data_IF_226836597344
#
_entry.id   IF_226836597344
#
_cell.length_a   1.000
_cell.length_b   1.000
_cell.length_c   1.000
_cell.angle_alpha   90.00
_cell.angle_beta   90.00
_cell.angle_gamma   90.00
#
_symmetry.space_group_name_H-M   'P 1'
#
loop_
_entity.id
_entity.type
_entity.pdbx_description
1 polymer ?
#
# COMPACT_ATOMS: atom_id res chain seq x y z
N UNK A 1 -32.39 13.54 -11.45
CA UNK A 1 -30.83 13.72 -10.87
C UNK A 1 -30.91 13.77 -9.57
N UNK A 2 -29.75 13.25 -9.01
CA UNK A 2 -29.90 13.30 -7.56
C UNK A 2 -29.45 14.62 -6.97
N UNK A 3 -30.18 15.35 -5.99
CA UNK A 3 -29.48 16.58 -5.88
C UNK A 3 -28.42 16.14 -4.44
N UNK A 4 -27.12 16.68 -5.17
CA UNK A 4 -25.75 16.30 -4.72
C UNK A 4 -25.99 18.03 -3.71
N UNK A 5 -25.83 17.30 -1.98
CA UNK A 5 -25.54 18.05 -1.26
C UNK A 5 -24.82 18.65 -0.43
N UNK A 6 -23.49 18.68 -1.34
CA UNK A 6 -22.56 19.08 -0.99
C UNK A 6 -20.90 18.50 -2.34
N UNK A 7 -20.32 18.52 -1.83
CA UNK A 7 -18.80 18.54 -2.99
C UNK A 7 -18.56 17.41 -2.82
N UNK A 8 -18.80 16.68 -3.83
CA UNK A 8 -17.22 15.05 -3.72
C UNK A 8 -15.75 15.59 -4.28
N UNK A 9 -15.22 14.64 -3.90
CA UNK A 9 -13.46 15.09 -4.49
C UNK A 9 -13.62 13.40 -4.71
N UNK A 10 -12.54 13.46 -5.62
CA UNK A 10 -11.40 11.88 -6.10
C UNK A 10 -10.30 12.58 -6.16
N UNK A 11 -9.82 11.76 -5.64
CA UNK A 11 -7.74 11.82 -5.10
C UNK A 11 -7.17 10.77 -5.56
N UNK A 12 -6.11 11.03 -6.36
CA UNK A 12 -5.07 10.05 -6.58
C UNK A 12 -3.86 10.37 -6.26
N UNK A 13 -2.97 9.74 -4.80
CA UNK A 13 -1.78 10.53 -4.86
C UNK A 13 -1.04 9.11 -4.69
N UNK A 14 -0.08 10.17 -5.42
CA UNK A 14 0.91 9.15 -6.22
C UNK A 14 1.90 9.65 -5.74
N UNK A 15 3.20 8.88 -5.89
CA UNK A 15 4.53 9.44 -5.78
C UNK A 15 5.14 10.47 -6.06
N UNK A 16 4.82 11.15 -7.25
CA UNK A 16 4.93 12.24 -7.63
C UNK A 16 4.07 13.48 -7.64
N UNK A 17 2.87 13.44 -8.32
CA UNK A 17 2.24 14.33 -8.21
C UNK A 17 1.25 13.86 -7.47
N UNK A 18 -0.48 14.48 -6.98
CA UNK A 18 -1.58 14.47 -6.17
C UNK A 18 -1.96 14.79 -7.62
N UNK A 19 -3.02 14.18 -7.83
CA UNK A 19 -4.62 14.34 -9.27
C UNK A 19 -5.79 14.76 -8.00
N UNK A 20 -6.02 15.90 -8.35
CA UNK A 20 -7.62 15.88 -7.38
C UNK A 20 -8.71 16.39 -8.53
N UNK A 21 -9.81 15.55 -8.33
CA UNK A 21 -10.98 16.00 -9.23
C UNK A 21 -12.06 16.01 -8.63
N UNK A 22 -13.16 17.20 -8.57
CA UNK A 22 -13.86 17.83 -7.55
C UNK A 22 -14.87 17.89 -8.62
N UNK A 23 -16.24 17.60 -8.15
CA UNK A 23 -17.25 18.14 -8.40
C UNK A 23 -18.14 18.73 -7.42
N UNK A 24 -18.67 20.14 -7.98
CA UNK A 24 -19.63 20.99 -6.78
C UNK A 24 -20.85 20.56 -6.98
N UNK A 25 -21.53 20.90 -6.06
CA UNK A 25 -23.28 20.50 -5.95
C UNK A 25 -24.02 20.95 -7.52
N UNK A 26 -23.62 21.67 -7.83
CA UNK A 26 -24.32 22.27 -9.30
C UNK A 26 -23.63 21.21 -10.12
N UNK A 27 -23.07 20.40 -10.01
CA UNK A 27 -22.02 19.69 -11.46
C UNK A 27 -21.19 19.72 -11.64
N UNK A 28 -20.51 21.08 -12.00
CA UNK A 28 -19.38 21.00 -12.14
C UNK A 28 -17.92 20.70 -11.81
N UNK A 29 -17.92 20.40 -13.22
CA UNK A 29 -16.01 19.57 -12.59
C UNK A 29 -14.85 20.34 -12.29
N UNK A 30 -13.96 20.30 -11.83
CA UNK A 30 -12.65 20.82 -11.46
C UNK A 30 -11.68 19.79 -11.52
N UNK A 31 -10.48 20.40 -11.49
CA UNK A 31 -9.42 19.63 -11.56
C UNK A 31 -8.13 20.28 -11.12
N UNK A 32 -7.19 19.85 -10.00
CA UNK A 32 -5.80 20.45 -9.70
C UNK A 32 -5.09 19.08 -9.72
N UNK A 33 -3.93 20.01 -9.98
CA UNK A 33 -2.46 18.90 -9.97
C UNK A 33 -1.61 19.37 -9.07
N UNK A 34 -1.22 19.06 -8.02
CA UNK A 34 -0.23 19.27 -7.10
C UNK A 34 0.70 18.16 -7.02
N UNK A 35 1.76 18.72 -6.50
CA UNK A 35 2.93 18.21 -6.03
C UNK A 35 2.61 17.06 -4.70
N UNK A 36 3.24 15.91 -4.76
CA UNK A 36 2.78 15.07 -3.59
C UNK A 36 3.23 15.28 -2.32
N UNK A 37 4.92 15.99 -2.55
CA UNK A 37 5.53 16.59 -1.62
C UNK A 37 5.87 17.75 -1.43
N UNK A 38 5.57 18.72 -1.09
CA UNK A 38 6.41 20.07 -1.30
C UNK A 38 5.86 20.65 0.47
N UNK A 39 6.39 20.29 1.17
CA UNK A 39 6.74 20.85 2.52
C UNK A 39 7.01 21.97 2.76
N UNK A 40 7.35 23.11 1.64
CA UNK A 40 7.79 24.51 1.94
C UNK A 40 6.44 25.35 1.32
N UNK A 41 5.02 24.47 1.62
CA UNK A 41 3.73 25.37 0.95
C UNK A 41 2.97 24.57 1.67
N UNK A 42 3.14 23.21 1.98
CA UNK A 42 1.44 22.41 2.54
C UNK A 42 2.05 21.01 2.87
N UNK A 43 1.60 20.68 4.24
CA UNK A 43 1.82 19.54 4.59
C UNK A 43 1.43 18.15 4.39
N UNK A 44 0.09 18.02 3.52
CA UNK A 44 -0.36 17.71 2.31
C UNK A 44 -0.87 17.48 1.05
N UNK A 45 -0.82 17.18 0.29
CA UNK A 45 -1.40 17.72 -1.22
C UNK A 45 -2.61 17.17 -1.15
N UNK A 46 -3.02 15.79 -0.79
CA UNK A 46 -4.76 15.69 -0.83
C UNK A 46 -5.41 17.19 -0.62
N UNK A 47 -4.96 17.26 0.96
CA UNK A 47 -5.85 18.22 1.86
C UNK A 47 -6.06 19.54 0.87
N UNK A 48 -4.40 19.63 0.83
CA UNK A 48 -4.68 21.19 0.21
C UNK A 48 -5.15 21.17 -1.28
N UNK A 49 -5.09 19.96 -2.18
CA UNK A 49 -5.75 20.12 -3.28
C UNK A 49 -7.34 20.04 -2.86
N UNK A 50 -8.57 19.79 -1.54
CA UNK A 50 -9.24 20.47 -1.34
C UNK A 50 -9.77 21.22 -0.87
N UNK A 51 -8.39 22.27 -0.62
CA UNK A 51 -8.97 23.17 0.35
C UNK A 51 -8.69 24.28 -0.59
N UNK A 52 -7.77 24.34 -1.96
CA UNK A 52 -7.90 25.13 -3.19
C UNK A 52 -8.89 25.37 -3.87
N UNK A 53 -9.55 23.78 -4.27
CA UNK A 53 -11.38 23.82 -4.70
C UNK A 53 -11.83 24.72 -3.87
N UNK A 54 -12.38 24.79 -2.67
CA UNK A 54 -13.33 25.35 -2.14
C UNK A 54 -12.77 26.53 -1.30
N UNK A 55 -12.04 27.18 -1.81
CA UNK A 55 -11.07 28.28 -1.33
C UNK A 55 -11.12 28.69 0.25
N UNK A 56 -10.62 27.34 0.83
CA UNK A 56 -11.32 27.14 1.81
C UNK A 56 -9.28 27.91 2.89
N UNK A 57 -9.36 28.22 4.08
CA UNK A 57 -8.32 28.47 4.76
C UNK A 57 -7.59 27.30 5.44
N UNK A 58 -6.57 27.44 6.39
CA UNK A 58 -5.96 26.30 7.21
C UNK A 58 -7.36 26.03 8.78
N UNK A 59 -7.60 24.67 8.78
CA UNK A 59 -8.05 24.06 9.64
C UNK A 59 -8.93 23.19 9.53
N UNK A 60 -10.21 21.98 10.05
CA UNK A 60 -11.18 21.21 9.69
C UNK A 60 -12.11 21.96 8.79
N UNK A 61 -12.96 21.42 7.38
CA UNK A 61 -13.61 22.05 6.91
C UNK A 61 -15.03 22.32 7.93
N UNK A 62 -15.74 22.73 7.34
CA UNK A 62 -17.68 22.82 7.87
C UNK A 62 -18.08 21.81 7.37
N UNK A 63 -18.86 21.42 8.16
CA UNK A 63 -19.08 19.80 8.47
C UNK A 63 -20.89 20.13 7.00
N UNK A 64 -20.81 18.95 6.38
CA UNK A 64 -22.04 19.25 5.20
C UNK A 64 -21.42 20.16 4.12
N UNK A 65 -20.42 20.82 3.93
CA UNK A 65 -19.25 21.19 2.44
C UNK A 65 -19.14 20.18 1.56
N UNK A 66 -18.42 19.29 2.53
CA UNK A 66 -18.13 18.05 1.38
C UNK A 66 -19.03 16.70 1.74
N UNK A 67 -19.57 16.00 0.98
CA UNK A 67 -20.53 14.71 0.68
C UNK A 67 -19.31 13.65 0.80
N UNK A 68 -18.32 13.59 0.26
CA UNK A 68 -17.28 12.73 0.31
C UNK A 68 -16.07 12.66 -0.30
N UNK A 69 -15.13 12.35 0.30
CA UNK A 69 -13.29 12.35 0.03
C UNK A 69 -13.31 10.66 -0.56
N UNK A 70 -12.78 10.30 -1.94
CA UNK A 70 -12.49 9.21 -2.20
C UNK A 70 -11.37 8.95 -2.99
N UNK A 71 -10.38 8.35 -2.15
CA UNK A 71 -9.00 8.27 -2.45
C UNK A 71 -7.77 7.23 -3.16
N UNK A 72 -7.38 6.91 -3.59
CA UNK A 72 -6.63 6.32 -4.24
C UNK A 72 -4.94 6.65 -3.63
N UNK A 73 -4.21 5.99 -3.33
CA UNK A 73 -2.53 6.08 -2.39
C UNK A 73 -1.85 5.47 -2.92
N UNK A 74 -0.39 5.47 -2.73
CA UNK A 74 0.75 4.69 -3.33
C UNK A 74 1.00 4.60 -1.61
N UNK A 75 0.97 5.21 -1.18
CA UNK A 75 1.71 5.44 0.63
C UNK A 75 1.76 3.83 1.19
N UNK A 76 1.48 3.08 0.66
CA UNK A 76 1.72 1.49 1.77
C UNK A 76 2.47 0.78 0.46
N UNK A 77 2.33 0.88 -1.18
CA UNK A 77 3.16 0.46 -2.03
C UNK A 77 4.20 1.07 -2.00
N UNK A 78 4.67 2.64 -2.23
CA UNK A 78 5.86 2.96 -1.73
C UNK A 78 6.89 2.43 -0.43
N UNK A 79 6.11 2.52 0.67
CA UNK A 79 6.96 2.09 2.11
C UNK A 79 7.07 0.35 1.65
N UNK A 80 6.42 -0.51 1.27
CA UNK A 80 6.86 -1.74 1.02
C UNK A 80 7.71 -1.82 0.13
N UNK A 81 8.09 -1.00 -1.13
CA UNK A 81 9.23 -0.98 -1.59
C UNK A 81 10.52 -0.18 -0.92
N UNK A 82 10.39 0.51 -0.60
CA UNK A 82 11.44 1.46 0.14
C UNK A 82 11.77 0.54 1.89
N UNK A 83 11.36 -0.36 1.84
CA UNK A 83 11.64 -1.33 3.52
C UNK A 83 11.31 0.02 4.39
N UNK A 84 10.39 0.89 4.39
CA UNK A 84 9.92 1.68 5.27
C UNK A 84 8.53 1.73 6.05
N UNK A 85 8.02 0.39 6.88
CA UNK A 85 7.31 0.58 7.68
C UNK A 85 7.44 0.09 9.12
N UNK A 86 6.63 -0.01 9.65
CA UNK A 86 6.67 -0.54 11.33
C UNK A 86 7.37 -1.30 11.42
N UNK A 87 8.65 -1.61 12.38
CA UNK A 87 9.29 -2.71 12.68
C UNK A 87 8.23 -3.65 12.99
N UNK A 88 8.21 -5.04 13.03
CA UNK A 88 7.03 -5.83 13.00
C UNK A 88 8.20 -7.24 13.29
N UNK A 89 7.30 -7.80 14.75
CA UNK A 89 7.56 -9.26 15.33
C UNK A 89 6.81 -10.24 14.65
N UNK A 90 6.98 -11.52 14.68
CA UNK A 90 6.65 -12.49 14.21
C UNK A 90 6.35 -13.11 15.17
N UNK A 91 5.01 -13.65 15.68
CA UNK A 91 4.58 -14.57 16.81
C UNK A 91 4.21 -15.91 16.00
N UNK A 92 4.91 -16.76 16.26
CA UNK A 92 4.47 -18.42 15.16
C UNK A 92 4.65 -19.30 16.11
N UNK A 93 4.07 -20.68 15.60
CA UNK A 93 3.78 -22.08 16.28
C UNK A 93 5.48 -22.20 16.70
N UNK A 94 5.88 -22.90 17.95
CA UNK A 94 7.63 -23.25 17.80
C UNK A 94 7.89 -24.50 16.87
N UNK A 95 9.34 -24.13 16.37
CA UNK A 95 9.69 -24.82 15.51
C UNK A 95 8.82 -24.86 13.91
N UNK A 96 8.31 -23.32 13.82
CA UNK A 96 8.12 -22.75 13.00
C UNK A 96 9.06 -21.77 12.17
N UNK A 97 9.72 -21.02 13.38
CA UNK A 97 10.08 -19.43 13.26
C UNK A 97 11.10 -19.47 11.81
N UNK A 98 11.72 -20.16 11.10
CA UNK A 98 12.01 -19.66 9.85
C UNK A 98 11.02 -19.91 9.02
N UNK A 99 9.98 -20.61 8.93
CA UNK A 99 9.10 -20.98 8.04
C UNK A 99 8.66 -19.76 6.75
N UNK A 100 8.46 -18.62 6.93
CA UNK A 100 8.65 -17.59 6.23
C UNK A 100 9.58 -17.23 5.47
N UNK A 101 11.10 -17.26 6.19
CA UNK A 101 12.15 -17.15 5.41
C UNK A 101 12.36 -18.06 4.44
N UNK A 102 12.25 -19.85 4.93
CA UNK A 102 12.22 -20.62 3.93
C UNK A 102 11.01 -21.02 2.45
N UNK A 103 10.11 -20.38 3.09
CA UNK A 103 9.23 -19.94 1.86
C UNK A 103 8.66 -21.41 1.43
N UNK A 104 8.28 -21.17 0.09
CA UNK A 104 8.45 -22.64 -0.63
C UNK A 104 9.38 -23.34 -1.51
N UNK A 105 10.79 -22.86 -1.02
CA UNK A 105 11.56 -23.57 -1.48
C UNK A 105 12.17 -23.79 -2.47
N UNK A 106 11.20 -22.56 -3.66
CA UNK A 106 10.89 -22.48 -5.27
C UNK A 106 11.93 -21.84 -5.89
N UNK A 107 12.88 -22.43 -6.56
CA UNK A 107 13.97 -21.57 -7.68
C UNK A 107 13.71 -21.38 -8.45
N UNK A 108 13.26 -19.69 -8.77
CA UNK A 108 12.43 -18.92 -10.01
C UNK A 108 13.84 -19.00 -10.69
N UNK A 109 14.98 -18.69 -10.27
CA UNK A 109 16.61 -18.75 -11.05
C UNK A 109 17.18 -20.04 -11.08
N UNK A 110 16.64 -21.09 -11.78
CA UNK A 110 17.22 -22.55 -11.52
C UNK A 110 18.39 -23.16 -11.65
N UNK A 111 19.46 -22.11 -12.21
CA UNK A 111 20.39 -22.46 -12.49
C UNK A 111 21.51 -21.54 -11.54
N UNK A 112 21.02 -20.27 -10.98
CA UNK A 112 22.00 -19.42 -10.55
C UNK A 112 22.82 -20.37 -9.13
N UNK A 113 23.69 -19.87 -8.90
CA UNK A 113 24.38 -20.41 -7.56
C UNK A 113 24.29 -19.96 -6.47
N UNK A 114 24.95 -18.95 -6.57
CA UNK A 114 24.99 -17.76 -5.62
C UNK A 114 22.70 -17.52 -4.79
N UNK A 115 22.35 -18.12 -4.40
CA UNK A 115 20.40 -17.68 -4.04
C UNK A 115 20.61 -16.54 -3.31
N UNK A 116 20.07 -15.48 -3.38
CA UNK A 116 19.68 -14.60 -2.88
C UNK A 116 18.48 -14.67 -2.36
N UNK A 117 18.33 -14.46 -0.93
CA UNK A 117 17.06 -14.58 -0.39
C UNK A 117 16.92 -12.88 -0.52
N UNK A 118 14.66 -13.40 -0.73
CA UNK A 118 14.47 -12.12 -0.22
C UNK A 118 14.21 -11.55 1.45
N UNK A 119 14.62 -10.12 2.02
CA UNK A 119 14.86 -9.46 2.69
C UNK A 119 13.21 -9.88 3.52
N UNK A 120 12.89 -10.41 4.50
CA UNK A 120 11.93 -10.32 5.64
C UNK A 120 11.66 -8.69 6.20
N UNK A 121 9.74 -8.64 6.28
CA UNK A 121 9.56 -7.78 6.85
C UNK A 121 9.32 -7.71 8.35
N UNK A 122 9.92 -8.70 8.86
CA UNK A 122 9.85 -9.01 10.18
C UNK A 122 11.09 -8.86 10.59
N UNK A 123 11.62 -8.24 11.72
CA UNK A 123 12.97 -8.26 12.31
C UNK A 123 13.42 -9.18 13.38
N UNK A 124 12.31 -9.54 14.15
CA UNK A 124 12.15 -10.43 15.33
C UNK A 124 10.70 -11.78 15.22
N UNK A 125 11.26 -12.72 15.64
CA UNK A 125 10.42 -14.00 15.69
C UNK A 125 10.87 -14.50 17.28
N UNK A 126 9.42 -14.46 17.88
CA UNK A 126 8.86 -15.27 18.72
C UNK A 126 8.00 -16.60 18.94
N UNK A 127 9.12 -17.45 18.92
CA UNK A 127 8.23 -18.94 18.74
C UNK A 127 7.29 -19.15 19.91
N UNK A 128 6.15 -19.32 19.78
CA UNK A 128 5.00 -19.64 20.58
C UNK A 128 4.65 -21.21 21.18
N UNK A 129 4.59 -21.57 22.39
CA UNK A 129 4.62 -22.97 22.75
C UNK A 129 2.98 -23.32 23.28
N UNK A 130 3.03 -23.70 21.47
CA UNK A 130 1.62 -24.47 21.56
C UNK A 130 1.37 -25.21 20.15
N UNK A 131 0.17 -25.80 20.29
CA UNK A 131 -0.15 -26.61 19.09
C UNK A 131 -1.47 -26.70 19.11
N UNK A 132 -2.15 -26.66 17.42
CA UNK A 132 -3.50 -27.57 17.20
C UNK A 132 -3.63 -28.15 16.24
N UNK A 133 -3.74 -29.29 16.13
CA UNK A 133 -3.89 -30.58 14.84
C UNK A 133 -4.97 -30.20 14.17
N UNK A 134 -4.35 -30.64 12.68
CA UNK A 134 -5.59 -30.79 11.78
C UNK A 134 -6.76 -30.49 11.92
N UNK A 135 -7.55 -31.62 12.75
CA UNK A 135 -8.55 -32.12 13.55
C UNK A 135 -9.32 -31.08 14.20
N UNK A 136 -8.22 -29.87 14.99
CA UNK A 136 -8.81 -29.12 16.09
C UNK A 136 -8.52 -29.45 17.49
N UNK A 137 -8.27 -30.88 17.67
CA UNK A 137 -7.73 -31.59 19.03
C UNK A 137 -6.56 -30.54 19.13
N UNK A 138 -6.58 -30.15 20.59
CA UNK A 138 -5.37 -29.21 21.08
C UNK A 138 -4.02 -30.09 21.84
N UNK A 139 -3.28 -30.20 21.08
CA UNK A 139 -1.79 -31.28 21.33
C UNK A 139 -1.20 -30.82 22.57
N UNK A 140 -0.89 -29.12 22.50
CA UNK A 140 -0.19 -28.45 23.40
C UNK A 140 -1.10 -26.88 23.42
N UNK A 141 -1.60 -26.86 24.58
CA UNK A 141 -2.31 -25.33 25.42
C UNK A 141 -1.08 -24.50 24.83
N UNK A 142 -1.26 -22.89 25.11
CA UNK A 142 -0.64 -22.02 24.38
C UNK A 142 0.37 -21.47 26.04
N UNK A 143 1.22 -21.86 26.02
CA UNK A 143 2.01 -21.34 27.25
C UNK A 143 2.25 -19.78 27.24
N UNK A 144 1.11 -19.28 28.26
CA UNK A 144 0.91 -18.08 28.54
C UNK A 144 2.20 -17.54 29.12
N UNK A 145 2.63 -17.94 29.91
CA UNK A 145 4.19 -17.28 30.62
C UNK A 145 4.88 -17.08 29.82
N UNK A 146 5.63 -17.95 28.86
CA UNK A 146 6.60 -18.10 27.70
C UNK A 146 6.34 -16.74 27.02
N UNK A 147 4.95 -17.27 26.22
CA UNK A 147 4.38 -16.29 25.58
C UNK A 147 4.49 -14.65 26.09
N UNK A 148 3.93 -14.69 26.82
CA UNK A 148 3.44 -13.18 27.86
C UNK A 148 5.77 -12.70 27.90
N UNK A 149 6.70 -13.42 27.84
CA UNK A 149 8.33 -13.13 28.75
C UNK A 149 8.50 -12.76 27.18
N UNK A 150 8.19 -13.58 25.96
CA UNK A 150 8.66 -13.54 24.97
C UNK A 150 8.18 -12.13 23.83
N UNK A 151 6.83 -12.04 24.13
CA UNK A 151 6.21 -10.84 23.51
C UNK A 151 6.93 -9.29 24.34
N UNK A 152 7.11 -9.25 25.37
CA UNK A 152 7.61 -8.44 26.59
C UNK A 152 8.69 -8.06 26.29
N UNK A 153 9.86 -8.95 26.08
CA UNK A 153 11.19 -8.77 25.87
C UNK A 153 11.30 -7.78 24.12
N UNK A 154 10.02 -8.68 23.29
CA UNK A 154 9.94 -7.90 22.03
C UNK A 154 9.61 -6.08 21.88
N UNK A 155 8.51 -6.87 23.35
CA UNK A 155 8.16 -4.59 23.53
C UNK A 155 9.20 -3.92 24.17
N UNK A 156 10.14 -4.26 25.15
CA UNK A 156 11.57 -3.83 25.69
C UNK A 156 12.48 -3.30 24.64
N UNK A 157 12.55 -4.38 23.38
CA UNK A 157 13.40 -3.99 22.41
C UNK A 157 12.46 -2.86 21.40
N UNK A 158 11.67 -2.07 21.80
CA UNK A 158 11.19 -1.15 21.11
C UNK A 158 9.88 -1.63 20.01
N UNK A 159 9.75 -2.66 19.93
CA UNK A 159 8.74 -3.14 18.91
C UNK A 159 7.13 -2.26 18.73
N UNK A 160 6.60 -1.94 18.45
CA UNK A 160 5.47 -1.85 18.19
C UNK A 160 4.09 -2.39 17.55
N UNK A 161 4.72 -3.38 16.46
CA UNK A 161 3.85 -4.10 16.18
C UNK A 161 3.99 -5.65 16.12
N UNK A 162 2.67 -6.20 15.60
CA UNK A 162 3.29 -8.26 15.99
C UNK A 162 1.87 -8.16 15.02
N UNK A 163 2.89 -9.41 14.37
CA UNK A 163 2.03 -10.64 13.39
C UNK A 163 2.01 -11.87 14.12
N UNK A 164 0.58 -12.24 14.28
CA UNK A 164 0.30 -13.38 14.86
C UNK A 164 -0.24 -14.72 13.69
N UNK A 165 0.76 -15.62 13.33
CA UNK A 165 0.26 -16.92 12.29
C UNK A 165 0.34 -17.85 13.41
N UNK A 166 -0.39 -18.66 13.35
CA UNK A 166 -0.05 -19.64 14.23
C UNK A 166 -0.56 -21.12 13.56
N UNK A 167 0.18 -22.62 13.04
CA UNK A 167 -0.78 -23.58 12.35
C UNK A 167 -1.54 -24.15 12.37
N UNK A 168 -2.38 -24.08 11.91
CA UNK A 168 -3.94 -24.16 11.81
C UNK A 168 -4.78 -23.36 12.57
N UNK A 169 -4.36 -22.05 12.58
CA UNK A 169 -4.94 -20.55 12.84
C UNK A 169 -6.04 -19.87 12.22
N UNK A 170 -5.96 -19.99 11.13
CA UNK A 170 -6.81 -20.31 9.97
C UNK A 170 -8.41 -20.86 10.13
N UNK A 171 -8.37 -21.88 10.85
CA UNK A 171 -9.87 -22.89 11.40
C UNK A 171 -9.59 -22.70 12.89
N UNK A 172 -9.06 -22.80 13.55
CA UNK A 172 -8.76 -23.32 15.07
C UNK A 172 -8.48 -21.71 15.71
N UNK A 173 -9.35 -20.89 16.18
CA UNK A 173 -8.80 -19.61 15.87
C UNK A 173 -8.18 -19.16 17.44
N UNK A 174 -8.57 -19.91 18.68
CA UNK A 174 -8.68 -19.68 19.99
C UNK A 174 -6.91 -19.58 20.56
N UNK A 175 -6.09 -19.98 20.27
CA UNK A 175 -4.88 -20.28 20.42
C UNK A 175 -4.16 -18.28 19.73
N UNK A 176 -4.44 -17.89 18.64
CA UNK A 176 -4.12 -16.96 18.27
C UNK A 176 -4.87 -15.55 18.91
N UNK A 177 -6.04 -15.79 19.07
CA UNK A 177 -6.77 -15.02 19.88
C UNK A 177 -5.97 -14.85 21.35
N UNK A 178 -5.43 -15.67 21.95
CA UNK A 178 -5.42 -15.41 23.36
C UNK A 178 -4.13 -14.72 22.76
N UNK A 179 -2.85 -15.28 22.26
CA UNK A 179 -1.78 -14.65 21.87
C UNK A 179 -1.97 -13.16 21.71
N UNK A 180 -2.79 -12.52 21.04
CA UNK A 180 -3.51 -11.06 20.50
C UNK A 180 -4.03 -10.71 21.93
N UNK A 181 -4.23 -11.51 22.68
CA UNK A 181 -4.85 -10.68 24.35
C UNK A 181 -3.91 -9.93 24.93
N UNK A 182 -2.81 -11.25 25.18
CA UNK A 182 -1.31 -11.05 26.04
C UNK A 182 -0.19 -9.63 25.11
N UNK A 183 -0.66 -9.90 23.44
CA UNK A 183 -0.11 -8.71 22.95
C UNK A 183 -0.69 -7.33 23.20
N UNK A 184 -2.07 -7.12 23.24
CA UNK A 184 -2.75 -6.22 23.82
C UNK A 184 -2.20 -5.78 24.94
N UNK A 185 -2.60 -6.74 25.72
CA UNK A 185 -2.09 -6.02 27.81
C UNK A 185 -0.66 -5.82 27.67
N UNK A 186 0.37 -5.98 26.82
CA UNK A 186 1.70 -5.80 26.77
C UNK A 186 1.72 -4.15 25.38
N UNK A 187 0.54 -3.65 25.32
CA UNK A 187 0.62 -2.37 24.84
C UNK A 187 0.91 -2.07 23.26
N UNK A 188 1.10 -3.68 22.38
CA UNK A 188 1.27 -3.28 20.99
C UNK A 188 0.47 -2.60 20.13
N UNK A 189 0.88 -1.56 19.57
CA UNK A 189 -0.41 -0.55 18.63
C UNK A 189 -0.93 -1.01 17.59
N UNK A 190 -0.13 -2.32 17.13
CA UNK A 190 -0.74 -2.58 15.97
C UNK A 190 -0.49 -4.32 16.16
N UNK A 191 -1.79 -4.81 16.13
CA UNK A 191 -1.64 -6.15 16.05
C UNK A 191 -2.43 -7.03 15.20
N UNK A 192 -1.72 -7.68 14.28
CA UNK A 192 -2.05 -8.21 13.16
C UNK A 192 -2.40 -10.07 13.34
N UNK A 193 -3.43 -10.37 13.36
CA UNK A 193 -3.93 -11.54 13.80
C UNK A 193 -4.19 -12.76 12.31
N UNK A 194 -3.51 -13.90 12.01
CA UNK A 194 -3.97 -14.32 11.02
C UNK A 194 -4.80 -14.72 10.42
N UNK A 195 -5.64 -15.03 10.84
CA UNK A 195 -7.47 -15.75 10.85
C UNK A 195 -8.01 -14.16 10.44
N UNK A 196 -7.98 -13.21 11.08
CA UNK A 196 -8.52 -11.93 10.97
C UNK A 196 -8.23 -11.33 9.40
N UNK A 197 -6.83 -11.51 9.39
CA UNK A 197 -6.09 -10.74 8.13
C UNK A 197 -6.72 -11.59 6.79
N UNK A 198 -6.40 -12.73 7.00
CA UNK A 198 -7.16 -13.75 6.05
C UNK A 198 -7.31 -15.62 6.49
N UNK A 199 -8.08 -15.98 6.85
CA UNK A 199 -8.29 -17.59 7.23
C UNK A 199 -8.18 -18.80 5.81
N UNK A 200 -7.05 -18.37 5.44
CA UNK A 200 -6.47 -19.04 4.56
C UNK A 200 -5.50 -20.41 4.75
N UNK A 201 -5.49 -21.54 4.49
CA UNK A 201 -5.44 -22.82 5.03
C UNK A 201 -3.64 -22.81 5.35
N UNK A 202 -2.80 -21.77 4.50
CA UNK A 202 -1.03 -22.11 3.94
C UNK A 202 -0.94 -21.10 4.53
N UNK A 203 0.00 -22.07 5.80
CA UNK A 203 0.92 -21.07 6.63
C UNK A 203 1.67 -19.59 6.15
N UNK A 204 2.34 -20.43 4.86
CA UNK A 204 3.32 -19.18 4.58
C UNK A 204 2.94 -17.97 3.69
N UNK A 205 1.99 -18.34 2.89
CA UNK A 205 0.96 -17.05 2.02
C UNK A 205 0.19 -16.66 3.44
N UNK A 206 -0.15 -17.21 4.15
CA UNK A 206 -0.97 -16.51 5.35
C UNK A 206 -0.21 -15.71 6.13
N UNK A 207 0.74 -15.98 6.93
CA UNK A 207 1.81 -15.52 7.49
C UNK A 207 2.43 -14.35 6.53
N UNK A 208 2.92 -14.32 5.60
CA UNK A 208 3.55 -13.22 4.34
C UNK A 208 2.69 -12.16 4.60
N UNK A 209 1.40 -12.38 4.70
CA UNK A 209 0.09 -11.50 4.15
C UNK A 209 -0.11 -10.86 5.62
N UNK A 210 0.10 -11.39 6.90
CA UNK A 210 0.01 -10.82 8.00
C UNK A 210 0.67 -10.06 8.65
N UNK A 211 2.04 -10.55 8.00
CA UNK A 211 3.23 -9.60 8.50
C UNK A 211 3.10 -8.14 7.34
N UNK A 212 2.74 -8.48 6.06
CA UNK A 212 2.84 -7.72 5.42
C UNK A 212 1.73 -6.73 5.96
N UNK A 213 -0.03 -6.97 6.58
CA UNK A 213 -0.78 -6.27 7.20
C UNK A 213 -0.29 -5.35 8.82
N UNK A 214 0.81 -6.05 9.32
CA UNK A 214 1.05 -5.83 10.64
C UNK A 214 2.14 -4.36 10.09
N UNK A 215 2.59 -4.76 8.86
CA UNK A 215 4.04 -3.71 8.95
C UNK A 215 3.88 -2.66 8.34
N UNK A 216 2.70 -1.99 7.45
CA UNK A 216 1.65 -1.52 6.57
C UNK A 216 0.54 -0.75 7.48
N UNK A 217 0.08 -1.35 8.16
CA UNK A 217 -1.38 -0.76 8.73
C UNK A 217 -0.63 0.73 9.77
N UNK A 218 0.04 0.76 10.41
CA UNK A 218 0.63 1.81 11.52
C UNK A 218 0.67 3.17 10.32
N UNK A 219 1.48 2.57 9.16
CA UNK A 219 1.64 3.85 8.43
C UNK A 219 0.45 4.60 7.57
N UNK A 220 -0.83 3.20 7.26
CA UNK A 220 -1.47 3.90 6.52
C UNK A 220 -2.61 4.54 7.67
N UNK A 221 -2.79 4.15 8.80
CA UNK A 221 -3.01 4.55 9.73
C UNK A 221 -3.09 6.05 10.32
N UNK A 222 -1.61 6.25 10.52
CA UNK A 222 -1.03 7.73 10.43
C UNK A 222 -1.62 8.58 8.97
N UNK A 223 -1.47 8.45 7.80
CA UNK A 223 -1.91 8.94 7.38
C UNK A 223 -3.02 9.03 6.91
N UNK A 224 -4.62 8.31 7.47
CA UNK A 224 -5.42 8.04 7.19
C UNK A 224 -5.89 9.26 8.36
N UNK A 225 -5.39 9.23 9.76
CA UNK A 225 -6.03 10.06 10.62
C UNK A 225 -5.36 11.34 10.89
N UNK A 226 -4.17 11.72 9.96
CA UNK A 226 -3.98 12.92 9.70
C UNK A 226 -5.03 13.72 8.34
N UNK A 227 -5.38 12.79 7.36
CA UNK A 227 -5.75 13.58 6.11
C UNK A 227 -7.68 13.54 6.97
N UNK A 228 -8.42 13.17 7.68
CA UNK A 228 -9.15 12.80 8.38
C UNK A 228 -9.27 13.93 9.63
N UNK A 229 -8.32 14.09 10.44
CA UNK A 229 -8.49 15.41 10.87
C UNK A 229 -8.16 16.62 10.35
N UNK A 230 -7.43 17.06 9.59
CA UNK A 230 -7.23 17.91 8.76
C UNK A 230 -9.01 18.32 7.58
N UNK A 231 -9.57 17.36 7.56
CA UNK A 231 -10.73 17.47 6.87
C UNK A 231 -12.04 17.32 7.76
N UNK A 232 -11.80 17.15 8.60
CA UNK A 232 -12.55 17.14 9.65
C UNK A 232 -13.33 15.91 10.09
N UNK A 233 -14.18 15.35 10.94
CA UNK A 233 -14.10 14.08 11.34
C UNK A 233 -15.81 13.59 10.39
N UNK A 234 -16.67 14.56 10.37
CA UNK A 234 -17.56 14.72 9.49
C UNK A 234 -17.68 14.32 8.47
N UNK A 235 -16.60 14.36 7.80
CA UNK A 235 -16.46 13.75 6.40
C UNK A 235 -15.85 12.46 5.92
N UNK A 236 -16.63 12.23 5.01
CA UNK A 236 -16.78 10.75 5.00
C UNK A 236 -15.52 10.33 3.28
N UNK A 237 -14.89 9.82 4.48
CA UNK A 237 -13.40 9.09 3.71
C UNK A 237 -13.10 8.09 3.45
N UNK A 238 -12.81 7.43 2.23
CA UNK A 238 -13.45 6.00 1.24
C UNK A 238 -11.93 6.12 0.80
N UNK A 239 -11.31 4.94 0.91
CA UNK A 239 -9.92 4.78 0.43
C UNK A 239 -10.39 3.64 -0.97
N UNK A 240 -9.63 4.01 -1.46
CA UNK A 240 -9.88 2.61 -2.71
C UNK A 240 -8.54 1.73 -2.38
N UNK A 241 -9.14 0.11 -2.20
CA UNK A 241 -8.94 -0.84 -2.34
C UNK A 241 -7.46 -1.49 -3.76
N UNK A 242 -7.09 -2.73 -3.35
CA UNK A 242 -6.04 -3.61 -4.48
C UNK A 242 -7.31 -4.15 -5.30
N UNK A 243 -8.37 -4.48 -4.56
CA UNK A 243 -9.30 -5.35 -5.44
C UNK A 243 -9.93 -3.89 -6.41
N UNK A 244 -10.26 -3.24 -6.36
CA UNK A 244 -10.74 -2.25 -7.23
C UNK A 244 -12.30 -1.42 -6.51
N UNK A 245 -12.56 -1.85 -5.31
CA UNK A 245 -13.71 -1.49 -4.42
C UNK A 245 -13.28 -0.10 -3.29
N UNK A 246 -13.84 0.43 -2.82
CA UNK A 246 -13.59 1.44 -1.37
C UNK A 246 -14.22 0.80 -0.79
N UNK A 247 -13.53 1.54 0.83
CA UNK A 247 -14.04 0.90 2.16
C UNK A 247 -13.51 2.67 3.15
N UNK A 248 -14.15 2.09 3.79
CA UNK A 248 -13.94 3.80 4.88
C UNK A 248 -12.74 3.34 5.64
N UNK A 249 -12.26 4.86 5.87
CA UNK A 249 -10.96 5.10 6.80
C UNK A 249 -10.76 3.83 8.16
N UNK A 250 -11.96 3.72 8.79
CA UNK A 250 -11.22 3.01 10.03
C UNK A 250 -11.25 1.08 9.78
N UNK A 251 -11.66 1.10 8.27
CA UNK A 251 -11.81 -0.59 7.82
C UNK A 251 -10.17 -0.92 7.09
N UNK A 252 -9.77 0.30 6.50
CA UNK A 252 -8.32 0.58 5.18
C UNK A 252 -7.46 -0.32 6.04
N UNK A 253 -6.78 -1.79 5.63
CA UNK A 253 -6.00 -2.27 6.24
C UNK A 253 -4.48 -2.44 5.69
N UNK A 254 -3.15 -2.33 5.59
CA UNK A 254 -2.13 -2.49 5.10
C UNK A 254 -2.18 -3.54 3.65
N UNK A 255 -2.71 -4.61 4.34
CA UNK A 255 -2.94 -5.68 2.90
C UNK A 255 -3.60 -5.47 2.01
N UNK A 256 -4.46 -4.58 1.96
CA UNK A 256 -5.37 -3.92 1.22
C UNK A 256 -4.93 -2.60 0.02
N UNK A 257 -4.50 -2.41 1.14
CA UNK A 257 -3.48 -1.03 -0.14
C UNK A 257 -2.77 -0.86 -0.83
N UNK A 258 -2.15 -2.07 -1.39
CA UNK A 258 -0.70 -2.36 -2.13
C UNK A 258 -1.59 -2.52 -3.51
N UNK A 259 -0.75 -1.64 -4.17
CA UNK A 259 -1.56 -1.38 -5.58
C UNK A 259 -2.91 -0.38 -5.69
N UNK A 260 -3.83 -0.28 -4.56
CA UNK A 260 -4.55 0.57 -4.71
C UNK A 260 -4.82 1.44 -5.63
N UNK A 261 -3.82 2.67 -5.87
CA UNK A 261 -4.14 3.55 -6.69
C UNK A 261 -4.11 2.75 -8.13
N UNK A 262 -3.17 2.58 -8.80
CA UNK A 262 -3.87 1.62 -10.02
C UNK A 262 -4.82 0.82 -9.95
N UNK A 263 -5.29 0.36 -8.86
CA UNK A 263 -6.65 -0.61 -9.20
C UNK A 263 -7.69 0.27 -9.68
N UNK A 264 -7.63 1.92 -8.99
CA UNK A 264 -8.69 2.78 -8.85
C UNK A 264 -8.14 3.31 -11.30
N UNK A 265 -7.14 3.40 -11.66
CA UNK A 265 -7.11 3.45 -13.09
C UNK A 265 -7.21 2.35 -14.10
N UNK A 266 -7.40 1.25 -13.39
CA UNK A 266 -8.18 -0.16 -14.17
C UNK A 266 -9.68 0.12 -14.11
N UNK A 267 -10.20 0.45 -13.26
CA UNK A 267 -11.53 0.62 -12.70
C UNK A 267 -11.91 1.88 -14.24
N UNK A 268 -11.22 2.94 -13.64
CA UNK A 268 -11.62 4.18 -14.62
C UNK A 268 -11.46 3.74 -16.04
N UNK A 269 -10.30 2.91 -16.61
CA UNK A 269 -10.14 2.58 -17.64
C UNK A 269 -11.02 2.29 -18.16
N UNK A 270 -11.55 0.64 -17.76
CA UNK A 270 -12.12 -0.31 -17.87
C UNK A 270 -14.06 0.35 -18.55
N UNK A 271 -14.54 1.63 -17.53
CA UNK A 271 -15.49 1.87 -17.21
C UNK A 271 -15.76 2.66 -18.53
N UNK A 272 -14.58 3.87 -18.97
CA UNK A 272 -14.59 4.43 -19.87
C UNK A 272 -14.59 3.98 -21.25
N UNK A 273 -13.70 3.07 -21.46
CA UNK A 273 -13.72 2.26 -22.37
C UNK A 273 -15.14 1.62 -22.77
N UNK A 274 -15.64 1.12 -22.18
CA UNK A 274 -16.69 0.26 -21.59
C UNK A 274 -18.09 1.79 -22.44
N UNK A 275 -17.87 2.84 -22.17
CA UNK A 275 -18.53 3.94 -21.99
C UNK A 275 -18.71 4.24 -23.65
N UNK A 276 -17.34 4.06 -24.05
CA UNK A 276 -16.93 4.20 -25.83
C UNK A 276 -17.43 3.10 -26.56
N UNK A 277 -17.92 2.02 -26.04
CA UNK A 277 -18.25 0.66 -26.84
C UNK A 277 -16.99 -0.12 -27.09
N UNK A 278 -15.84 0.15 -26.14
CA UNK A 278 -14.80 -1.36 -26.50
C UNK A 278 -15.07 -2.12 -24.85
N UNK A 279 -14.75 -3.34 -25.16
CA UNK A 279 -14.86 -4.24 -24.33
C UNK A 279 -13.19 -4.99 -24.23
N UNK A 280 -12.49 -4.69 -24.93
CA UNK A 280 -11.54 -5.20 -24.94
C UNK A 280 -10.09 -4.33 -24.71
N UNK A 281 -9.38 -4.04 -24.08
CA UNK A 281 -8.51 -2.60 -23.51
C UNK A 281 -7.33 -3.04 -22.82
N UNK A 282 -5.90 -2.59 -23.15
CA UNK A 282 -4.66 -2.79 -22.68
C UNK A 282 -4.15 -1.30 -21.52
N UNK A 283 -4.47 -1.42 -20.06
CA UNK A 283 -3.99 0.13 -19.55
C UNK A 283 -2.79 -0.16 -19.88
N UNK A 284 -2.29 1.25 -19.71
CA UNK A 284 -0.72 1.30 -19.86
C UNK A 284 -0.56 2.79 -19.01
N UNK A 285 -0.50 2.54 -17.48
CA UNK A 285 -0.08 3.92 -16.57
C UNK A 285 1.36 4.17 -16.74
N UNK A 286 1.98 5.17 -16.95
CA UNK A 286 3.57 5.51 -16.41
C UNK A 286 3.69 7.34 -16.02
N UNK A 287 3.71 6.68 -14.22
CA UNK A 287 4.24 7.80 -13.37
C UNK A 287 5.38 8.33 -13.53
N UNK A 288 6.34 8.86 -12.01
CA UNK A 288 7.21 9.05 -12.39
C UNK A 288 8.36 8.45 -11.94
N UNK A 289 7.91 7.13 -11.43
CA UNK A 289 8.78 5.99 -10.81
C UNK A 289 8.49 4.66 -11.22
N UNK A 290 7.21 4.29 -11.58
CA UNK A 290 6.89 3.05 -12.15
C UNK A 290 5.46 3.02 -13.37
N UNK A 291 5.40 2.14 -13.85
CA UNK A 291 5.05 1.95 -14.93
C UNK A 291 3.97 0.71 -14.54
N UNK A 292 2.33 1.10 -14.54
CA UNK A 292 1.73 -0.08 -14.35
C UNK A 292 0.49 -0.81 -15.58
N UNK A 293 0.73 -2.05 -16.01
CA UNK A 293 0.06 -2.39 -17.35
C UNK A 293 -1.03 -3.00 -16.30
N UNK A 294 -1.93 -3.24 -16.86
CA UNK A 294 -3.55 -4.02 -16.80
C UNK A 294 -3.74 -4.31 -17.86
N UNK A 295 -4.86 -5.92 -18.15
CA UNK A 295 -6.27 -6.07 -19.43
C UNK A 295 -7.22 -6.15 -18.47
N UNK A 296 -8.10 -5.68 -19.42
CA UNK A 296 -9.55 -6.14 -19.61
C UNK A 296 -10.06 -6.20 -20.53
N UNK A 297 -11.06 -7.71 -20.70
CA UNK A 297 -11.29 -8.08 -21.59
C UNK A 297 -12.97 -8.34 -21.10
N UNK A 298 -13.62 -7.55 -20.69
CA UNK A 298 -15.47 -8.01 -20.49
C UNK A 298 -15.43 -8.06 -19.08
N UNK A 299 -14.32 -8.35 -18.66
CA UNK A 299 -14.33 -8.24 -17.04
C UNK A 299 -13.07 -8.14 -16.30
N UNK A 300 -13.17 -8.21 -14.76
CA UNK A 300 -11.85 -7.78 -13.78
C UNK A 300 -11.07 -8.69 -13.82
N UNK A 301 -9.87 -9.22 -14.80
CA UNK A 301 -8.82 -9.88 -14.23
C UNK A 301 -8.48 -9.68 -13.00
N UNK A 302 -8.79 -10.75 -11.97
CA UNK A 302 -8.55 -10.79 -10.88
C UNK A 302 -7.08 -11.74 -9.73
N UNK A 303 -6.32 -11.49 -9.09
CA UNK A 303 -5.56 -12.42 -9.04
C UNK A 303 -5.71 -12.47 -7.10
N UNK A 304 -5.66 -13.67 -6.37
CA UNK A 304 -5.75 -13.92 -4.58
C UNK A 304 -3.68 -14.01 -4.82
N UNK A 305 -3.16 -14.00 -5.61
CA UNK A 305 -1.63 -14.00 -5.63
C UNK A 305 -0.55 -13.22 -6.16
N UNK A 306 0.17 -12.46 -5.30
CA UNK A 306 0.59 -11.65 -5.87
C UNK A 306 2.23 -11.89 -5.12
N UNK A 307 3.24 -11.40 -5.64
CA UNK A 307 4.86 -10.78 -5.35
C UNK A 307 4.70 -9.51 -5.38
N UNK A 308 4.71 -9.08 -4.66
CA UNK A 308 5.07 -7.29 -4.71
C UNK A 308 6.49 -7.16 -3.83
N UNK A 309 7.29 -6.52 -4.40
CA UNK A 309 8.77 -6.40 -3.54
C UNK A 309 9.69 -7.40 -2.82
N UNK A 310 9.37 -8.34 -3.63
CA UNK A 310 9.28 -9.71 -3.23
C UNK A 310 9.02 -10.79 -2.17
N UNK A 311 7.64 -9.78 -1.61
CA UNK A 311 6.70 -10.34 -0.30
C UNK A 311 5.82 -10.69 -1.06
N UNK A 312 5.40 -12.33 -0.76
CA UNK A 312 3.91 -13.11 -1.22
C UNK A 312 3.04 -12.70 -0.28
N UNK A 313 1.66 -12.08 -1.47
CA UNK A 313 1.14 -11.80 -1.16
C UNK A 313 -0.53 -12.21 -0.98
N UNK A 314 -1.51 -12.83 -0.26
CA UNK A 314 -2.56 -13.56 -0.47
C UNK A 314 -3.96 -12.77 -0.29
N UNK A 315 -3.93 -11.94 -0.59
CA UNK A 315 -5.23 -10.81 -0.90
C UNK A 315 -5.94 -10.70 -1.99
N UNK A 316 -7.24 -10.55 -2.47
CA UNK A 316 -8.11 -10.37 -3.35
C UNK A 316 -7.22 -9.02 -4.32
N UNK A 317 -6.79 -9.07 -5.10
CA UNK A 317 -6.20 -8.00 -5.78
C UNK A 317 -6.55 -7.52 -7.64
N UNK A 318 -6.86 -6.87 -8.12
CA UNK A 318 -6.63 -6.79 -10.21
C UNK A 318 -5.66 -7.07 -10.28
N UNK A 319 -5.73 -7.72 -11.29
CA UNK A 319 -4.35 -8.40 -12.10
C UNK A 319 -3.38 -7.09 -12.82
N UNK A 320 -2.25 -6.59 -11.83
CA UNK A 320 -1.68 -5.32 -12.40
C UNK A 320 -0.34 -6.07 -12.51
N UNK A 321 0.30 -5.64 -13.81
CA UNK A 321 1.91 -5.89 -13.69
C UNK A 321 2.46 -4.57 -13.38
N UNK A 322 3.39 -4.47 -12.14
CA UNK A 322 3.72 -3.05 -12.48
C UNK A 322 5.45 -3.59 -12.48
N UNK A 323 6.37 -2.15 -13.79
CA UNK A 323 7.42 -2.31 -14.01
C UNK A 323 7.88 -0.87 -13.38
N UNK A 324 9.57 -0.58 -12.47
CA UNK A 324 10.22 -0.07 -11.97
C UNK A 324 11.07 1.37 -13.33
N UNK A 325 10.00 1.64 -13.93
CA UNK A 325 10.46 2.33 -15.00
C UNK A 325 9.59 3.70 -15.37
N UNK A 326 9.77 4.74 -15.40
CA UNK A 326 9.07 6.06 -15.41
C UNK A 326 9.83 7.32 -15.94
N UNK A 327 8.93 8.39 -15.61
CA UNK A 327 9.92 9.98 -15.69
C UNK A 327 10.94 10.07 -14.98
N UNK A 328 10.92 9.48 -13.95
CA UNK A 328 12.03 9.99 -13.34
C UNK A 328 12.63 9.04 -12.99
N UNK A 329 12.80 7.91 -13.84
CA UNK A 329 13.97 6.77 -13.62
C UNK A 329 15.19 7.51 -14.13
N UNK A 330 16.30 7.12 -13.11
CA UNK A 330 17.70 7.90 -13.58
C UNK A 330 18.23 6.69 -14.53
N UNK A 331 18.58 7.58 -15.59
CA UNK A 331 19.50 7.32 -16.91
C UNK A 331 20.95 7.33 -16.57
N UNK A 332 21.79 6.09 -16.79
CA UNK A 332 23.26 6.24 -16.44
C UNK A 332 24.22 5.31 -17.43
N UNK A 333 25.07 5.75 -17.83
CA UNK A 333 25.93 5.16 -18.41
C UNK A 333 26.93 4.33 -18.00
N UNK A 334 27.25 2.99 -17.98
CA UNK A 334 28.31 2.58 -17.23
C UNK A 334 29.60 2.13 -18.01
N UNK A 335 29.34 2.99 -18.86
CA UNK A 335 30.54 3.06 -19.36
C UNK A 335 30.33 1.84 -20.77
N UNK A 336 29.87 1.45 -21.13
CA UNK A 336 29.37 0.29 -22.44
C UNK A 336 28.14 0.95 -22.40
N UNK A 337 26.95 1.28 -21.75
CA UNK A 337 25.78 0.99 -22.49
C UNK A 337 24.98 2.58 -21.54
N UNK A 338 23.91 3.14 -22.20
CA UNK A 338 23.02 3.83 -21.54
C UNK A 338 22.04 2.79 -20.92
N UNK A 339 22.06 2.89 -19.35
CA UNK A 339 20.87 2.22 -18.60
C UNK A 339 19.79 2.82 -17.83
N UNK A 340 18.75 2.70 -17.78
CA UNK A 340 17.68 3.62 -17.27
C UNK A 340 16.72 2.77 -15.89
N UNK A 341 17.20 3.66 -14.97
CA UNK A 341 16.30 2.46 -13.92
C UNK A 341 17.33 1.33 -12.95
N UNK A 342 16.85 0.58 -12.09
CA UNK A 342 15.50 0.45 -11.62
C UNK A 342 15.37 2.10 -10.67
N UNK A 343 16.60 2.69 -10.30
CA UNK A 343 16.31 3.57 -9.52
C UNK A 343 15.60 4.95 -9.94
N UNK A 344 14.63 5.51 -8.54
CA UNK A 344 14.11 6.70 -9.63
C UNK A 344 14.47 8.06 -8.72
N UNK A 345 14.33 9.52 -9.21
CA UNK A 345 14.90 10.53 -8.47
C UNK A 345 13.50 11.14 -7.83
N UNK A 346 12.40 10.80 -7.99
CA UNK A 346 11.30 10.79 -7.07
C UNK A 346 10.59 12.21 -7.38
N UNK A 347 9.83 12.79 -6.78
CA UNK A 347 9.31 14.06 -6.53
C UNK A 347 10.84 15.46 -6.06
N UNK A 348 11.48 14.48 -4.99
CA UNK A 348 12.57 15.53 -4.80
C UNK A 348 13.99 14.63 -4.60
N UNK A 349 14.79 15.01 -4.95
CA UNK A 349 15.28 16.39 -5.32
C UNK A 349 14.76 16.25 -7.05
N UNK A 350 13.59 15.28 -7.15
CA UNK A 350 13.38 14.48 -8.86
C UNK A 350 14.65 14.85 -9.87
N UNK A 351 14.10 15.17 -11.38
CA UNK A 351 14.81 15.55 -12.65
C UNK A 351 15.31 16.44 -12.45
N UNK A 352 16.90 16.44 -13.17
CA UNK A 352 17.08 17.54 -13.09
C UNK A 352 16.55 18.75 -13.79
N UNK A 353 15.87 18.80 -14.65
CA UNK A 353 14.78 19.91 -15.16
C UNK A 353 14.14 20.19 -14.02
N UNK A 354 13.91 20.26 -12.63
CA UNK A 354 13.09 20.55 -11.99
C UNK A 354 13.82 21.46 -10.76
N UNK A 355 15.45 21.82 -11.61
CA UNK A 355 16.66 22.61 -11.07
C UNK A 355 16.76 22.75 -9.22
N UNK A 356 15.78 21.17 -8.95
CA UNK A 356 16.82 20.93 -7.39
C UNK A 356 17.84 20.26 -7.34
N UNK A 357 18.94 20.16 -8.64
CA UNK A 357 20.09 19.36 -8.26
C UNK A 357 19.69 17.71 -8.60
N UNK A 358 18.84 17.57 -9.12
CA UNK A 358 17.96 16.12 -9.34
C UNK A 358 19.27 15.48 -10.49
N UNK A 359 19.58 14.29 -10.35
CA UNK A 359 20.51 13.33 -11.34
C UNK A 359 19.41 13.34 -12.68
N UNK A 360 20.18 12.45 -13.98
CA UNK A 360 19.42 12.78 -15.34
C UNK A 360 18.78 11.82 -15.64
N UNK A 361 17.46 12.11 -15.79
CA UNK A 361 16.21 10.91 -15.89
C UNK A 361 15.71 11.13 -17.04
N UNK A 362 14.16 10.25 -17.38
CA UNK A 362 13.84 10.17 -18.70
C UNK A 362 12.96 11.40 -18.67
N UNK A 363 12.51 12.25 -17.67
CA UNK A 363 11.62 13.53 -17.74
C UNK A 363 12.91 14.43 -18.60
N UNK A 364 14.27 14.14 -18.21
CA UNK A 364 15.34 15.46 -18.64
C UNK A 364 15.12 15.48 -20.10
N UNK A 365 15.30 13.61 -20.57
CA UNK A 365 15.62 13.39 -22.27
C UNK A 365 14.00 14.03 -22.76
N UNK A 366 12.71 13.82 -22.12
CA UNK A 366 11.96 14.48 -23.03
C UNK A 366 11.50 15.73 -22.88
N UNK A 367 11.86 16.69 -22.11
CA UNK A 367 12.41 17.88 -22.05
C UNK A 367 13.28 18.53 -23.20
N UNK A 368 14.53 18.06 -23.10
CA UNK A 368 15.45 17.93 -24.59
C UNK A 368 14.83 18.01 -25.67
N UNK A 369 13.89 16.96 -25.99
CA UNK A 369 13.51 16.55 -27.31
C UNK A 369 12.40 17.14 -27.48
N UNK A 370 11.56 18.16 -26.81
CA UNK A 370 10.62 19.14 -26.78
C UNK A 370 9.25 18.83 -26.90
N UNK A 371 9.44 16.67 -26.19
CA UNK A 371 8.05 16.57 -26.06
C UNK A 371 7.47 17.28 -24.85
N UNK A 372 8.08 17.42 -23.83
CA UNK A 372 7.84 18.46 -22.71
C UNK A 372 7.95 19.93 -22.40
N UNK A 373 6.98 20.38 -22.25
CA UNK A 373 6.93 21.79 -22.59
C UNK A 373 7.26 22.44 -21.37
N UNK A 374 8.22 22.88 -20.77
CA UNK A 374 8.64 22.80 -19.26
C UNK A 374 7.39 24.44 -18.97
N UNK A 375 6.70 25.03 -20.17
CA UNK A 375 5.95 26.67 -19.70
C UNK A 375 4.39 25.92 -18.92
N UNK A 376 4.26 24.49 -19.38
CA UNK A 376 3.19 23.96 -18.75
C UNK A 376 3.20 22.88 -17.35
N UNK A 377 4.76 22.60 -17.23
CA UNK A 377 5.32 21.94 -16.17
C UNK A 377 4.72 22.57 -14.98
N UNK A 378 3.84 21.86 -13.83
CA UNK A 378 3.04 21.98 -12.89
C UNK A 378 4.24 23.01 -11.61
#
# INVERSE_FOLDING_TARGET
MDQVNGWRFWIDRGGTFTDVVARAPDGRLTTRKLLSVNPEQYADAAVEGVRRVLDAGPGPLPSGLVEAVRMGTTVATNALLERKGEPTVLAITRGFGDALRIGWQSRPELFVRHIRLNDQLYEHVVEIDERVRADGAVDRPVDIEGTRRGLKSARDAGFRSVAIALVHGWRFTDHERQVAGIARELGFEQISVSHEVGALIKLIGRGDTTVADAYLSPILRAYVDKVGGELGDATPLLFMQSNGGLTAAGAFRGKDAILSGPAGGVVGMAETARAAGFDRVIGFDMGGTSTDVSHFAGEYERTSDAVVAGVRLRAPMLSIHTVAAGGGSICRFDGARLRVGPESAGAVPGPRAYRRGGPLTVTDCNVLLGKLKPEFFP
#
